data_IF_447130747727
#
_entry.id   IF_447130747727
#
_cell.length_a   1.000
_cell.length_b   1.000
_cell.length_c   1.000
_cell.angle_alpha   90.00
_cell.angle_beta   90.00
_cell.angle_gamma   90.00
#
_symmetry.space_group_name_H-M   'P 1'
#
loop_
_entity.id
_entity.type
_entity.pdbx_description
1 polymer ?
#
# COMPACT_ATOMS: atom_id res chain seq x y z
N UNK A 1 -44.65 -3.55 -6.64
CA UNK A 1 -43.80 -4.51 -6.38
C UNK A 1 -42.23 -4.45 -5.64
N UNK A 2 -42.37 -3.97 -4.61
CA UNK A 2 -40.66 -4.15 -3.65
C UNK A 2 -40.05 -5.11 -4.11
N UNK A 3 -39.07 -4.27 -4.30
CA UNK A 3 -37.65 -5.20 -4.12
C UNK A 3 -37.07 -5.40 -2.95
N UNK A 4 -37.18 -6.55 -2.24
CA UNK A 4 -35.90 -6.96 -0.96
C UNK A 4 -34.93 -6.87 -1.22
N UNK A 5 -34.31 -5.88 -0.43
CA UNK A 5 -32.87 -5.97 -0.42
C UNK A 5 -32.26 -7.32 0.26
N UNK A 6 -31.39 -7.84 -0.02
CA UNK A 6 -30.98 -9.10 0.42
C UNK A 6 -30.01 -8.63 1.48
N UNK A 7 -30.08 -9.43 2.61
CA UNK A 7 -29.22 -8.77 3.69
C UNK A 7 -27.54 -9.38 3.38
N UNK A 8 -26.49 -8.19 3.51
CA UNK A 8 -24.80 -8.36 3.34
C UNK A 8 -24.53 -9.33 4.35
N UNK A 9 -24.10 -10.85 3.56
CA UNK A 9 -23.16 -11.62 4.08
C UNK A 9 -22.59 -11.29 5.24
N UNK A 10 -22.54 -11.79 6.08
CA UNK A 10 -21.68 -11.53 7.41
C UNK A 10 -19.96 -12.01 7.20
N UNK A 11 -19.60 -11.01 7.52
CA UNK A 11 -17.59 -11.92 6.93
C UNK A 11 -17.67 -13.40 7.70
N UNK A 12 -16.85 -13.77 6.88
CA UNK A 12 -16.53 -15.51 6.97
C UNK A 12 -15.74 -15.55 8.18
N UNK A 13 -15.64 -15.72 8.96
CA UNK A 13 -14.77 -16.01 10.29
C UNK A 13 -13.10 -17.45 9.97
N UNK A 14 -13.13 -17.57 8.66
CA UNK A 14 -12.97 -18.87 8.51
C UNK A 14 -11.36 -18.23 7.52
N UNK A 15 -10.25 -18.53 7.54
CA UNK A 15 -9.48 -18.06 7.02
C UNK A 15 -9.18 -18.82 5.66
N UNK A 16 -9.07 -17.75 4.67
CA UNK A 16 -9.42 -18.59 3.20
C UNK A 16 -8.04 -19.16 2.70
N UNK A 17 -6.56 -18.58 2.95
CA UNK A 17 -5.51 -19.07 2.89
C UNK A 17 -5.03 -20.64 3.34
N UNK A 18 -6.03 -20.80 4.33
CA UNK A 18 -5.56 -22.32 5.06
C UNK A 18 -6.13 -23.52 4.61
N UNK A 19 -5.73 -24.59 4.55
CA UNK A 19 -6.66 -25.65 4.01
C UNK A 19 -7.25 -26.50 5.15
N UNK A 20 -7.94 -27.90 5.14
CA UNK A 20 -8.81 -28.15 5.91
C UNK A 20 -7.38 -29.11 7.05
N UNK A 21 -6.10 -29.30 6.55
CA UNK A 21 -5.16 -30.19 7.25
C UNK A 21 -3.79 -28.66 7.82
N UNK A 22 -4.75 -27.28 7.58
CA UNK A 22 -4.00 -26.27 8.54
C UNK A 22 -3.18 -25.85 7.38
N UNK A 23 -2.76 -26.79 5.86
CA UNK A 23 -1.66 -25.99 5.38
C UNK A 23 -2.15 -24.71 4.52
N UNK A 24 -0.90 -23.86 4.48
CA UNK A 24 -0.94 -22.82 3.70
C UNK A 24 -0.92 -22.75 2.33
N UNK A 25 -2.25 -22.03 1.39
CA UNK A 25 -2.53 -22.16 -0.03
C UNK A 25 -2.79 -20.99 -0.61
N UNK A 26 -2.05 -20.92 -1.96
CA UNK A 26 -2.75 -19.70 -2.86
C UNK A 26 -4.25 -20.05 -2.98
N UNK A 27 -5.26 -19.13 -3.01
CA UNK A 27 -6.77 -18.91 -3.28
C UNK A 27 -6.69 -19.40 -4.49
N UNK A 28 -7.50 -19.74 -4.82
CA UNK A 28 -7.74 -19.80 -6.21
C UNK A 28 -8.99 -19.06 -6.62
N UNK A 29 -8.60 -18.29 -7.69
CA UNK A 29 -9.51 -16.91 -8.34
C UNK A 29 -10.06 -16.85 -9.68
N UNK A 30 -9.82 -18.31 -10.10
CA UNK A 30 -9.97 -18.45 -11.35
C UNK A 30 -11.64 -18.48 -11.97
N UNK A 31 -12.62 -18.86 -10.98
CA UNK A 31 -13.84 -18.65 -11.39
C UNK A 31 -14.17 -17.13 -10.75
N UNK A 32 -13.59 -16.29 -10.51
CA UNK A 32 -14.37 -14.67 -9.87
C UNK A 32 -14.42 -14.20 -11.27
N UNK A 33 -15.18 -13.14 -11.61
CA UNK A 33 -15.41 -11.72 -12.39
C UNK A 33 -13.79 -11.34 -12.57
N UNK A 34 -13.70 -10.78 -14.08
CA UNK A 34 -12.11 -9.44 -13.66
C UNK A 34 -13.35 -8.24 -13.18
N UNK A 35 -12.98 -7.03 -12.25
CA UNK A 35 -13.72 -6.21 -12.05
C UNK A 35 -12.64 -4.69 -11.77
N UNK A 36 -12.51 -3.86 -12.26
CA UNK A 36 -11.65 -2.46 -12.04
C UNK A 36 -11.75 -3.28 -10.57
N UNK A 37 -10.47 -2.87 -10.00
CA UNK A 37 -9.96 -2.72 -8.40
C UNK A 37 -9.17 -1.47 -8.15
N UNK A 38 -9.06 -0.72 -6.64
CA UNK A 38 -8.84 0.16 -6.32
C UNK A 38 -8.53 -0.43 -4.76
N UNK A 39 -6.77 0.34 -4.45
CA UNK A 39 -6.75 0.27 -3.01
C UNK A 39 -5.68 1.38 -2.99
N UNK A 40 -5.88 1.99 -1.79
CA UNK A 40 -5.14 3.47 -1.35
C UNK A 40 -4.56 2.98 0.09
N UNK A 41 -3.02 3.36 0.31
CA UNK A 41 -2.78 2.69 1.28
C UNK A 41 -1.71 4.14 2.08
N UNK A 42 -1.38 4.28 3.15
CA UNK A 42 -0.78 4.91 3.47
C UNK A 42 0.40 4.71 4.37
N UNK A 43 0.90 6.17 5.10
CA UNK A 43 2.60 5.31 5.71
C UNK A 43 3.66 6.39 6.35
N UNK A 44 3.94 7.08 6.93
CA UNK A 44 4.48 7.95 7.78
C UNK A 44 5.97 8.17 8.02
N UNK A 45 6.80 8.75 7.46
CA UNK A 45 8.45 8.83 7.52
C UNK A 45 8.62 10.02 9.13
N UNK A 46 8.75 9.93 10.02
CA UNK A 46 8.81 10.93 10.78
C UNK A 46 10.29 11.08 11.03
N UNK A 47 10.67 12.33 11.32
CA UNK A 47 11.95 12.91 11.59
C UNK A 47 11.94 14.16 12.11
N UNK A 48 13.40 14.84 12.28
CA UNK A 48 13.54 16.49 13.11
C UNK A 48 12.85 17.12 11.83
N UNK A 49 12.46 18.50 11.96
CA UNK A 49 12.44 19.44 11.19
C UNK A 49 13.33 20.01 10.66
N UNK A 50 14.45 19.87 11.08
CA UNK A 50 15.70 21.03 10.34
C UNK A 50 15.96 19.66 9.28
N UNK A 51 16.02 17.90 9.14
CA UNK A 51 15.89 16.92 8.35
C UNK A 51 14.92 17.13 7.53
N UNK A 52 13.81 17.56 7.73
CA UNK A 52 12.65 17.76 7.02
C UNK A 52 12.99 18.70 5.83
N UNK A 53 13.41 19.65 6.40
CA UNK A 53 13.22 21.17 5.53
C UNK A 53 14.46 20.53 5.02
N UNK A 54 15.82 20.28 5.38
CA UNK A 54 16.74 19.89 4.22
C UNK A 54 16.16 18.89 3.14
N UNK A 55 15.96 18.11 3.17
CA UNK A 55 15.31 17.35 1.96
C UNK A 55 14.13 18.11 1.00
N UNK A 56 13.24 18.75 1.87
CA UNK A 56 12.50 20.08 0.98
C UNK A 56 13.16 20.75 0.09
N UNK A 57 14.51 21.51 0.75
CA UNK A 57 14.98 22.29 0.40
C UNK A 57 15.86 21.13 -1.09
N UNK A 58 16.03 20.04 -1.45
CA UNK A 58 16.60 19.21 -1.96
C UNK A 58 18.31 19.37 -1.76
N UNK A 59 18.59 19.88 -0.47
CA UNK A 59 20.13 19.58 0.21
C UNK A 59 20.49 18.04 0.56
N UNK A 60 19.76 17.48 0.06
CA UNK A 60 20.15 15.91 0.98
C UNK A 60 21.27 15.23 -0.01
N UNK A 61 22.15 14.75 1.02
CA UNK A 61 23.87 13.78 0.32
C UNK A 61 23.04 12.88 -1.05
N UNK A 62 22.57 12.44 -0.76
CA UNK A 62 22.29 11.42 -2.10
C UNK A 62 20.96 11.88 -3.08
N UNK A 63 20.92 13.49 -3.22
CA UNK A 63 20.03 13.64 -4.69
C UNK A 63 18.72 13.99 -4.14
N UNK A 64 17.85 13.95 -5.42
CA UNK A 64 16.46 13.55 -5.16
C UNK A 64 15.81 12.23 -4.29
N UNK A 65 15.59 12.57 -3.34
CA UNK A 65 15.45 11.53 -1.87
C UNK A 65 13.65 11.05 -2.65
N UNK A 66 12.93 12.10 -2.81
CA UNK A 66 11.76 11.93 -2.76
C UNK A 66 11.01 11.24 -4.63
N UNK A 67 11.85 11.32 -5.24
CA UNK A 67 11.77 10.88 -6.75
C UNK A 67 12.25 9.50 -6.93
N UNK A 68 13.58 9.16 -5.99
CA UNK A 68 13.75 7.88 -5.99
C UNK A 68 13.16 7.07 -5.01
N UNK A 69 12.64 7.54 -4.05
CA UNK A 69 11.57 7.06 -2.86
C UNK A 69 9.77 6.45 -3.59
N UNK A 70 9.95 7.72 -4.37
CA UNK A 70 8.52 6.92 -5.29
C UNK A 70 8.57 5.78 -6.72
N UNK A 71 9.81 6.26 -7.04
CA UNK A 71 10.14 4.92 -8.28
C UNK A 71 10.00 3.87 -7.28
N UNK A 72 11.32 3.61 -6.18
CA UNK A 72 10.95 2.52 -5.73
C UNK A 72 9.44 2.01 -4.92
N UNK A 73 8.98 2.94 -4.60
CA UNK A 73 7.41 2.54 -4.53
C UNK A 73 6.60 1.59 -5.38
N UNK A 74 6.69 2.63 -6.65
CA UNK A 74 6.29 2.14 -8.00
C UNK A 74 6.84 0.48 -7.96
N UNK A 75 8.33 0.69 -8.35
CA UNK A 75 8.64 -0.90 -8.42
C UNK A 75 8.51 -1.76 -7.69
N UNK A 76 7.98 -1.92 -6.44
CA UNK A 76 7.62 -2.40 -5.39
C UNK A 76 6.42 -3.17 -5.57
N UNK A 77 5.52 -2.61 -5.55
CA UNK A 77 4.08 -2.33 -6.38
C UNK A 77 3.98 -3.85 -7.24
N UNK A 78 4.55 -4.04 -8.44
CA UNK A 78 5.40 -4.70 -9.35
C UNK A 78 5.50 -5.70 -8.82
N UNK A 79 6.01 -6.08 -8.06
CA UNK A 79 6.99 -7.29 -7.28
C UNK A 79 6.29 -7.67 -6.25
N UNK A 80 5.31 -7.37 -6.02
CA UNK A 80 4.61 -7.42 -4.35
C UNK A 80 4.60 -9.18 -4.32
N UNK A 81 3.97 -9.75 -5.15
CA UNK A 81 4.32 -11.25 -5.38
C UNK A 81 5.49 -11.98 -5.64
N UNK A 82 6.29 -11.41 -5.24
CA UNK A 82 8.17 -11.88 -5.13
C UNK A 82 7.91 -11.74 -3.82
N UNK A 83 7.40 -10.93 -2.75
CA UNK A 83 7.67 -10.32 -1.79
C UNK A 83 7.10 -11.61 -0.62
N UNK A 84 5.51 -11.54 -1.01
CA UNK A 84 4.73 -11.72 0.08
C UNK A 84 4.18 -13.17 -0.88
N UNK A 85 4.64 -14.61 -0.12
CA UNK A 85 4.03 -15.78 -0.64
C UNK A 85 3.22 -16.54 -1.38
N UNK A 86 1.87 -15.66 -0.50
CA UNK A 86 0.93 -16.00 -1.10
C UNK A 86 -0.38 -15.14 -1.62
N UNK A 87 0.59 -13.93 -2.36
CA UNK A 87 0.20 -12.88 -3.52
C UNK A 87 -0.02 -13.66 -4.83
N UNK A 88 -1.11 -12.99 -6.23
CA UNK A 88 -1.13 -13.67 -7.01
C UNK A 88 0.14 -12.27 -7.71
N UNK A 89 0.53 -12.61 -8.95
CA UNK A 89 0.89 -12.03 -10.00
C UNK A 89 -0.53 -11.13 -11.15
N UNK A 90 -0.08 -9.73 -10.57
CA UNK A 90 -1.11 -9.49 -11.18
C UNK A 90 -0.85 -8.30 -12.13
N UNK A 91 -1.72 -8.36 -13.68
CA UNK A 91 -1.64 -6.83 -14.19
C UNK A 91 -1.81 -5.74 -13.95
N UNK A 92 -1.00 -5.21 -13.07
CA UNK A 92 -1.01 -3.73 -12.46
C UNK A 92 -1.52 -2.69 -13.62
N UNK A 93 -2.28 -1.98 -13.07
CA UNK A 93 -2.69 -0.81 -14.78
C UNK A 93 -2.16 0.67 -14.09
N UNK A 94 -2.47 0.89 -12.66
CA UNK A 94 -1.88 2.28 -12.39
C UNK A 94 -1.25 1.91 -10.87
N UNK A 95 -0.29 2.39 -10.75
CA UNK A 95 0.29 2.81 -9.67
C UNK A 95 0.87 4.35 -9.36
N UNK A 96 0.34 4.97 -8.13
CA UNK A 96 0.50 6.58 -8.23
C UNK A 96 0.90 6.45 -6.58
N UNK A 97 2.13 7.64 -6.40
CA UNK A 97 2.49 7.23 -5.06
C UNK A 97 2.66 8.67 -4.75
N UNK A 98 2.03 9.57 -3.60
CA UNK A 98 2.43 10.68 -3.26
C UNK A 98 3.06 11.01 -2.09
N UNK A 99 3.95 11.87 -1.73
CA UNK A 99 5.27 11.94 -0.84
C UNK A 99 4.49 13.30 -0.55
N UNK A 100 4.23 13.69 0.06
CA UNK A 100 3.70 14.93 1.01
C UNK A 100 4.32 15.48 2.61
N UNK A 101 4.76 16.36 2.38
CA UNK A 101 5.58 16.80 4.06
C UNK A 101 4.68 17.20 4.98
N UNK A 102 4.73 16.72 6.06
CA UNK A 102 3.77 17.56 7.32
C UNK A 102 4.47 17.83 8.47
N UNK A 103 4.40 18.95 8.62
CA UNK A 103 4.96 20.13 9.58
C UNK A 103 4.35 19.87 11.00
N UNK A 104 3.23 19.03 11.07
CA UNK A 104 2.61 19.10 12.26
C UNK A 104 3.51 18.00 13.02
N UNK A 105 3.72 16.91 12.38
CA UNK A 105 4.42 15.80 12.71
C UNK A 105 5.64 15.53 11.75
N UNK A 106 6.91 16.35 12.31
CA UNK A 106 7.55 16.25 11.06
C UNK A 106 8.10 15.13 10.42
N UNK A 107 8.02 15.56 9.38
CA UNK A 107 8.39 14.14 8.12
C UNK A 107 7.55 14.43 6.91
N UNK A 108 7.09 12.93 6.18
CA UNK A 108 6.11 12.92 5.14
C UNK A 108 5.21 11.61 5.42
N UNK A 109 3.88 12.88 4.48
CA UNK A 109 3.14 11.42 4.72
C UNK A 109 2.98 10.88 3.09
N UNK A 110 3.17 9.84 3.18
CA UNK A 110 3.52 8.67 2.04
C UNK A 110 1.91 8.28 1.33
N UNK A 111 1.51 8.35 0.46
CA UNK A 111 0.34 7.79 0.25
C UNK A 111 0.56 6.65 -0.98
N UNK A 112 0.13 5.25 -1.06
CA UNK A 112 0.16 4.95 -2.70
C UNK A 112 -1.57 4.50 -3.20
N UNK A 113 -1.74 4.83 -4.32
CA UNK A 113 -3.21 4.07 -4.94
C UNK A 113 -2.82 3.37 -6.10
N UNK A 114 -3.09 1.92 -6.42
CA UNK A 114 -2.77 0.80 -6.90
C UNK A 114 -4.09 0.70 -7.49
N UNK A 115 -4.28 0.37 -8.93
CA UNK A 115 -5.53 -0.05 -9.79
C UNK A 115 -5.05 -1.34 -10.65
N UNK A 116 -6.08 -2.15 -10.66
CA UNK A 116 -5.99 -3.16 -11.69
C UNK A 116 -7.07 -3.61 -11.78
N UNK A 117 -7.38 -4.29 -13.39
CA UNK A 117 -8.55 -4.97 -13.78
C UNK A 117 -8.32 -6.49 -14.20
N UNK A 118 -8.74 -7.30 -12.76
CA UNK A 118 -8.57 -8.57 -12.52
C UNK A 118 -9.31 -9.33 -11.37
N UNK A 119 -8.69 -10.44 -10.81
CA UNK A 119 -10.35 -11.48 -10.60
C UNK A 119 -9.59 -11.05 -8.74
N UNK A 120 -8.57 -10.78 -8.31
CA UNK A 120 -8.05 -9.93 -6.79
C UNK A 120 -8.08 -8.83 -6.44
N UNK A 121 -7.85 -8.56 -5.39
CA UNK A 121 -7.45 -6.52 -5.29
C UNK A 121 -6.38 -6.78 -4.97
N UNK A 122 -5.45 -5.33 -4.39
CA UNK A 122 -4.52 -4.79 -5.01
C UNK A 122 -3.58 -3.94 -3.65
N UNK A 123 -4.52 -4.38 -2.47
CA UNK A 123 -4.38 -4.09 -1.38
C UNK A 123 -2.90 -4.25 -0.87
N UNK A 124 -2.39 -5.77 -1.23
CA UNK A 124 -0.67 -5.57 -0.71
C UNK A 124 -0.13 -5.30 -1.68
N UNK A 125 -0.11 -4.43 -3.20
CA UNK A 125 0.46 -3.80 -3.63
C UNK A 125 0.76 -2.29 -3.25
N UNK A 126 -0.58 -1.72 -3.00
CA UNK A 126 -0.82 -0.45 -1.98
C UNK A 126 0.24 -0.42 -1.09
N UNK A 127 0.04 -1.73 0.11
CA UNK A 127 0.69 -1.33 1.15
C UNK A 127 2.04 -1.62 1.12
N UNK A 128 2.74 -2.55 0.35
CA UNK A 128 4.04 -2.59 -0.24
C UNK A 128 4.77 -1.32 -0.71
N UNK A 129 3.51 -0.88 -1.75
CA UNK A 129 4.32 0.34 -2.66
C UNK A 129 4.67 1.30 -1.18
N UNK A 130 3.59 1.93 -0.56
CA UNK A 130 4.25 2.64 0.55
C UNK A 130 5.34 1.79 1.61
N UNK A 131 5.30 0.81 2.01
CA UNK A 131 6.15 1.05 3.13
C UNK A 131 8.04 0.63 2.20
N UNK A 132 7.69 0.35 0.87
CA UNK A 132 9.32 0.21 0.35
C UNK A 132 9.49 2.11 0.08
N UNK A 133 8.35 2.55 -0.41
CA UNK A 133 8.80 4.77 -0.13
C UNK A 133 9.33 4.49 0.72
N UNK A 134 8.31 4.27 2.05
CA UNK A 134 9.06 4.93 3.21
C UNK A 134 10.51 4.54 3.93
N UNK A 135 10.64 3.09 3.12
CA UNK A 135 11.94 2.75 3.34
C UNK A 135 13.64 2.90 2.33
N UNK A 136 12.82 3.53 1.38
CA UNK A 136 13.63 4.20 0.56
C UNK A 136 14.12 5.96 0.94
N UNK A 137 12.81 6.62 1.52
CA UNK A 137 13.19 7.92 2.15
C UNK A 137 14.02 7.89 3.48
N UNK A 138 13.94 6.67 3.83
CA UNK A 138 14.84 6.70 5.29
C UNK A 138 16.22 6.54 4.62
N UNK A 139 16.47 5.37 3.93
CA UNK A 139 17.93 5.40 3.19
C UNK A 139 18.66 6.10 2.72
N UNK A 140 17.78 7.16 1.86
CA UNK A 140 18.18 8.39 1.32
C UNK A 140 18.46 9.48 2.16
N UNK A 141 18.24 9.61 3.69
CA UNK A 141 18.35 10.33 4.47
C UNK A 141 19.06 10.06 5.94
N UNK A 142 19.35 7.98 6.14
CA UNK A 142 19.66 7.77 7.47
C UNK A 142 21.26 8.60 7.51
N UNK A 143 21.94 8.98 6.88
CA UNK A 143 23.25 9.89 6.76
C UNK A 143 23.23 11.02 7.80
N UNK A 144 22.45 12.03 7.43
CA UNK A 144 21.63 12.92 8.65
C UNK A 144 20.64 12.70 9.72
N UNK A 145 20.06 12.24 9.61
CA UNK A 145 19.16 11.07 10.78
C UNK A 145 19.11 10.24 10.87
N UNK A 146 19.71 9.10 11.79
CA UNK A 146 19.00 7.66 11.84
C UNK A 146 17.97 7.46 12.85
N UNK A 147 17.83 8.71 13.70
CA UNK A 147 16.43 8.30 14.60
C UNK A 147 15.04 8.68 14.01
N UNK A 148 15.00 8.51 12.93
CA UNK A 148 13.62 8.16 11.77
C UNK A 148 12.90 6.89 11.86
N UNK A 149 11.66 7.60 12.12
CA UNK A 149 10.87 6.63 12.11
C UNK A 149 9.51 6.23 11.29
N UNK A 150 9.59 4.93 10.47
CA UNK A 150 8.14 4.40 9.66
C UNK A 150 7.49 3.84 10.55
N UNK A 151 6.02 4.79 10.62
CA UNK A 151 5.00 4.62 11.29
C UNK A 151 3.70 4.22 10.63
N UNK A 152 2.80 4.19 10.96
CA UNK A 152 1.28 3.85 10.41
C UNK A 152 0.97 3.92 9.38
N UNK A 153 1.46 2.50 8.64
CA UNK A 153 1.35 1.79 7.29
C UNK A 153 -0.02 0.79 7.69
N UNK A 154 -0.86 1.65 6.47
CA UNK A 154 -2.24 1.16 6.97
C UNK A 154 -3.04 1.25 5.61
N UNK A 155 -3.94 0.29 5.01
CA UNK A 155 -4.84 0.47 4.28
C UNK A 155 -5.91 1.06 4.70
N UNK A 156 -6.25 2.55 3.87
CA UNK A 156 -7.46 3.49 3.98
C UNK A 156 -8.58 2.92 2.91
N UNK A 157 -8.20 2.36 1.66
CA UNK A 157 -9.36 2.28 1.09
C UNK A 157 -9.39 1.26 0.45
N UNK A 158 -10.19 0.52 0.04
CA UNK A 158 -10.65 -0.43 -1.30
C UNK A 158 -11.58 -0.51 -1.59
N UNK A 159 -11.76 -0.86 -2.87
CA UNK A 159 -13.04 -0.63 -4.14
C UNK A 159 -12.68 -1.56 -4.86
N UNK A 160 -14.12 -2.26 -5.36
CA UNK A 160 -14.47 -3.31 -6.42
C UNK A 160 -14.54 -4.88 -5.44
N UNK A 161 -14.35 -5.89 -6.60
CA UNK A 161 -15.13 -6.95 -6.20
C UNK A 161 -16.56 -7.60 -5.13
N UNK A 162 -16.19 -8.43 -4.77
CA UNK A 162 -17.39 -9.11 -4.20
C UNK A 162 -17.51 -8.83 -2.77
N UNK A 163 -16.35 -8.33 -2.17
CA UNK A 163 -16.25 -7.87 -0.78
C UNK A 163 -16.60 -6.33 -0.70
N UNK A 164 -16.75 -5.74 -1.71
CA UNK A 164 -17.51 -4.16 -1.86
C UNK A 164 -16.45 -3.04 -1.86
N UNK A 165 -16.63 -2.16 -0.71
CA UNK A 165 -16.08 -1.10 -0.66
C UNK A 165 -15.76 -1.11 0.88
N UNK A 166 -14.15 -0.57 0.73
CA UNK A 166 -13.40 -0.51 2.42
C UNK A 166 -13.33 1.03 2.70
N UNK A 167 -13.67 1.19 3.87
CA UNK A 167 -12.74 2.64 3.92
C UNK A 167 -12.63 2.26 5.76
N UNK A 168 -11.03 3.01 5.85
CA UNK A 168 -10.31 3.34 7.11
C UNK A 168 -11.54 3.99 7.92
N UNK A 169 -11.64 3.58 9.41
CA UNK A 169 -12.23 4.73 10.42
C UNK A 169 -11.03 5.44 10.66
N UNK A 170 -10.48 6.79 11.17
CA UNK A 170 -9.57 7.28 11.80
C UNK A 170 -9.39 7.06 13.30
#
# INVERSE_FOLDING_TARGET
MARVKKPAAKPSTRLTHIDTRGEARMVDVSAKPQTERIAVAEGKVIMRSETLDLVIAGNALKGDVLGAARLAGIMAAKRTHNLIPLCHPLPITKVEIEINPEHSLPGFLVEATVKVTGQTGVEMEALTAVSIACLTNYDMVKAVERGMRIEGIRLLEKSGGKSGHYQAKD
#
